data_IF_986172462359
#
_entry.id   IF_986172462359
#
_cell.length_a   1.000
_cell.length_b   1.000
_cell.length_c   1.000
_cell.angle_alpha   90.00
_cell.angle_beta   90.00
_cell.angle_gamma   90.00
#
_symmetry.space_group_name_H-M   'P 1'
#
loop_
_entity.id
_entity.type
_entity.pdbx_description
1 polymer ?
#
# COMPACT_ATOMS: atom_id res chain seq x y z
N UNK A 1 38.50 -14.36 1.69
CA UNK A 1 37.62 -14.15 -0.14
C UNK A 1 36.87 -12.70 0.94
N UNK A 2 37.11 -12.03 0.17
CA UNK A 2 36.18 -10.62 0.22
C UNK A 2 34.77 -10.88 -0.21
N UNK A 3 33.57 -10.77 0.89
CA UNK A 3 32.32 -10.46 0.27
C UNK A 3 31.93 -9.53 0.35
N UNK A 4 31.95 -9.27 -0.87
CA UNK A 4 30.86 -8.29 -1.79
C UNK A 4 29.73 -7.98 -1.19
N UNK A 5 29.68 -6.71 0.12
CA UNK A 5 28.29 -7.15 0.59
C UNK A 5 27.79 -5.63 -0.80
N UNK A 6 26.38 -6.15 -1.83
CA UNK A 6 25.67 -5.48 -2.53
C UNK A 6 24.89 -4.75 -1.08
N UNK A 7 24.55 -3.40 -1.81
CA UNK A 7 24.06 -2.56 -0.91
C UNK A 7 22.41 -2.24 -1.81
N UNK A 8 21.38 -2.90 -1.01
CA UNK A 8 20.14 -2.65 -1.61
C UNK A 8 19.38 -1.38 -1.10
N UNK A 9 18.59 -0.42 -1.52
CA UNK A 9 18.03 0.70 -1.11
C UNK A 9 16.45 0.31 -1.51
N UNK A 10 15.73 0.94 -0.90
CA UNK A 10 14.36 0.93 -0.84
C UNK A 10 13.69 2.07 -2.02
N UNK A 11 13.09 1.90 -2.92
CA UNK A 11 12.38 2.94 -3.78
C UNK A 11 11.11 2.81 -3.67
N UNK A 12 10.67 4.24 -4.13
CA UNK A 12 8.84 4.31 -4.37
C UNK A 12 8.41 3.44 -5.60
N UNK A 13 7.66 2.86 -5.80
CA UNK A 13 7.10 2.21 -7.03
C UNK A 13 5.24 2.30 -7.41
N UNK A 14 5.48 2.53 -8.81
CA UNK A 14 3.82 3.26 -9.10
C UNK A 14 2.99 1.87 -9.43
N UNK A 15 2.65 1.58 -7.44
CA UNK A 15 1.50 -0.08 -7.62
C UNK A 15 0.46 0.20 -7.30
N UNK A 16 -0.61 -0.59 -6.88
CA UNK A 16 -2.18 -0.12 -6.25
C UNK A 16 -1.83 -0.31 -4.67
N UNK A 17 -0.27 -0.53 -4.33
CA UNK A 17 0.09 -0.52 -2.61
C UNK A 17 0.17 1.05 -2.44
N UNK A 18 1.11 1.36 -3.44
CA UNK A 18 1.27 2.98 -3.28
C UNK A 18 0.13 3.86 -4.17
N UNK A 19 -0.80 3.36 -4.54
CA UNK A 19 -2.31 4.49 -4.80
C UNK A 19 -2.87 4.66 -4.09
N UNK A 20 -3.26 6.45 -4.48
CA UNK A 20 -4.21 6.81 -3.39
C UNK A 20 -5.86 5.78 -3.50
N UNK A 21 -5.95 5.34 -4.48
CA UNK A 21 -7.25 4.80 -4.64
C UNK A 21 -7.52 3.54 -3.71
N UNK A 22 -6.08 3.09 -3.63
CA UNK A 22 -6.42 1.57 -2.98
C UNK A 22 -6.27 1.35 -1.52
N UNK A 23 -7.23 0.29 -1.10
CA UNK A 23 -8.03 0.56 -0.03
C UNK A 23 -7.74 -1.49 0.86
N UNK A 24 -6.79 -1.22 1.47
CA UNK A 24 -6.09 -2.30 1.82
C UNK A 24 -7.17 -3.55 2.80
N UNK A 25 -7.08 -4.57 2.60
CA UNK A 25 -8.13 -4.97 3.25
C UNK A 25 -7.18 -5.24 5.22
N UNK A 26 -8.26 -5.93 5.66
CA UNK A 26 -7.24 -5.96 7.18
C UNK A 26 -8.15 -7.75 7.61
N UNK A 27 -7.63 -8.16 8.58
CA UNK A 27 -8.23 -8.91 9.62
C UNK A 27 -7.50 -8.26 10.96
N UNK A 28 -9.24 -8.58 12.13
CA UNK A 28 -9.11 -8.22 13.03
C UNK A 28 -8.36 -9.17 13.72
N UNK A 29 -7.00 -9.31 13.98
CA UNK A 29 -6.55 -10.94 15.40
C UNK A 29 -6.87 -11.14 16.88
N UNK A 30 -6.33 -11.46 17.35
CA UNK A 30 -6.88 -12.45 18.74
C UNK A 30 -6.73 -11.25 19.80
N UNK A 31 -5.55 -10.45 19.20
CA UNK A 31 -4.72 -9.88 20.06
C UNK A 31 -4.84 -7.98 20.01
N UNK A 32 -6.47 -8.04 19.20
CA UNK A 32 -6.99 -6.66 19.04
C UNK A 32 -6.47 -6.27 17.80
N UNK A 33 -5.29 -6.40 16.62
CA UNK A 33 -4.31 -5.97 16.34
C UNK A 33 -4.74 -5.92 14.84
N UNK A 34 -5.18 -5.02 13.67
CA UNK A 34 -5.58 -5.30 12.22
C UNK A 34 -3.78 -5.87 11.57
N UNK A 35 -3.99 -6.86 11.04
CA UNK A 35 -2.95 -7.48 10.19
C UNK A 35 -3.78 -7.12 8.25
N UNK A 36 -2.77 -6.71 7.90
CA UNK A 36 -2.86 -7.10 6.12
C UNK A 36 -3.26 -7.59 5.28
N UNK A 37 -4.23 -8.06 4.55
CA UNK A 37 -4.40 -9.06 3.94
C UNK A 37 -3.37 -8.74 2.63
N UNK A 38 -3.10 -10.20 1.69
CA UNK A 38 -2.57 -9.71 0.30
C UNK A 38 -3.15 -9.66 -0.65
N UNK A 39 -4.74 -8.69 -0.72
CA UNK A 39 -5.50 -8.24 -1.52
C UNK A 39 -6.41 -7.05 -0.99
N UNK A 40 -7.31 -6.38 -2.00
CA UNK A 40 -7.72 -5.08 -1.60
C UNK A 40 -8.70 -4.47 -2.30
N UNK A 41 -8.96 -3.09 -2.62
CA UNK A 41 -10.24 -2.86 -3.57
C UNK A 41 -9.86 -1.38 -4.05
N UNK A 42 -10.02 -1.19 -5.49
CA UNK A 42 -9.78 -0.21 -6.01
C UNK A 42 -11.04 0.62 -5.51
N UNK A 43 -10.82 2.16 -5.13
CA UNK A 43 -12.52 3.05 -4.49
C UNK A 43 -12.79 3.16 -6.33
N UNK A 44 -12.37 2.77 -7.30
CA UNK A 44 -12.91 3.27 -9.10
C UNK A 44 -13.38 1.57 -9.31
N UNK A 45 -15.48 2.33 -9.45
CA UNK A 45 -15.95 1.07 -9.88
C UNK A 45 -15.29 -0.12 -11.24
N UNK A 46 -15.75 -1.19 -10.95
CA UNK A 46 -15.34 -2.30 -12.29
C UNK A 46 -14.14 -2.77 -12.06
N UNK A 47 -12.90 -2.44 -11.00
CA UNK A 47 -11.97 -3.30 -10.86
C UNK A 47 -11.96 -4.24 -10.20
N UNK A 48 -11.98 -5.58 -10.34
CA UNK A 48 -11.65 -6.90 -9.82
C UNK A 48 -10.69 -6.50 -8.60
N UNK A 49 -10.51 -6.50 -7.25
CA UNK A 49 -9.89 -7.43 -6.75
C UNK A 49 -7.77 -6.98 -6.84
N UNK A 50 -7.82 -5.78 -7.12
CA UNK A 50 -6.00 -5.70 -7.27
C UNK A 50 -4.99 -5.99 -6.15
N UNK A 51 -4.04 -6.70 -6.83
CA UNK A 51 -3.52 -6.99 -5.98
C UNK A 51 -2.10 -5.89 -5.42
N UNK A 52 -1.73 -5.98 -4.26
CA UNK A 52 -0.90 -4.35 -3.86
C UNK A 52 0.13 -4.47 -4.95
N UNK A 53 0.65 -5.57 -5.44
CA UNK A 53 1.80 -5.39 -6.63
C UNK A 53 1.42 -5.02 -8.19
N UNK A 54 0.17 -4.47 -8.56
CA UNK A 54 -0.42 -4.35 -9.57
C UNK A 54 -0.29 -2.96 -9.75
N UNK A 55 -0.80 -2.99 -11.00
CA UNK A 55 -0.66 -1.50 -11.59
C UNK A 55 -1.65 -0.89 -12.47
N UNK A 56 -2.14 0.34 -12.53
CA UNK A 56 -3.37 0.69 -13.58
C UNK A 56 -2.90 2.33 -14.13
N UNK A 57 -3.83 2.61 -15.41
CA UNK A 57 -3.45 3.77 -15.89
C UNK A 57 -4.13 4.90 -15.06
N UNK A 58 -4.59 4.67 -13.92
CA UNK A 58 -5.69 5.58 -12.99
C UNK A 58 -4.93 5.74 -11.65
N UNK A 59 -3.27 4.78 -11.48
CA UNK A 59 -2.36 5.31 -10.54
C UNK A 59 -2.67 6.47 -10.28
N UNK A 60 -2.56 6.96 -8.78
CA UNK A 60 -2.21 8.11 -8.44
C UNK A 60 -0.90 7.94 -6.92
N UNK A 61 -0.27 8.70 -6.91
CA UNK A 61 0.27 9.24 -5.17
C UNK A 61 -0.65 8.76 -4.38
N UNK A 62 0.01 7.77 -3.25
CA UNK A 62 -0.90 7.74 -1.91
C UNK A 62 -0.62 9.55 -0.97
N UNK A 63 -0.93 9.82 -0.71
CA UNK A 63 -0.98 11.44 -0.07
C UNK A 63 0.62 10.68 1.39
N UNK A 64 1.22 11.27 1.72
CA UNK A 64 2.11 11.36 2.46
C UNK A 64 1.54 11.15 4.01
N UNK A 65 1.89 10.25 4.68
CA UNK A 65 1.39 10.30 6.33
C UNK A 65 1.98 11.53 6.96
N UNK A 66 2.32 12.41 6.66
CA UNK A 66 2.93 13.76 7.28
C UNK A 66 1.64 15.00 6.65
N UNK A 67 1.10 14.70 5.91
CA UNK A 67 -0.06 15.65 5.56
C UNK A 67 -1.37 15.54 5.64
N UNK A 68 -1.96 14.06 6.81
CA UNK A 68 -3.47 13.75 7.55
C UNK A 68 -3.42 15.34 8.60
N UNK A 69 -4.36 16.08 8.27
CA UNK A 69 -4.95 16.95 9.50
C UNK A 69 -5.27 16.22 10.78
N UNK A 70 -4.66 16.72 11.69
CA UNK A 70 -4.68 15.89 12.82
C UNK A 70 -6.13 16.26 12.99
N UNK A 71 -7.39 14.66 13.50
CA UNK A 71 -8.46 15.65 14.16
C UNK A 71 -8.34 16.01 15.22
N UNK A 72 -8.88 17.15 15.13
CA UNK A 72 -9.19 18.25 16.30
C UNK A 72 -11.03 17.66 16.81
N UNK A 73 -10.32 16.61 17.84
CA UNK A 73 -11.41 16.54 18.87
C UNK A 73 -11.85 17.47 19.53
#
# INVERSE_FOLDING_TARGET
MNMKTTRYYMVETEVCGTCSHYHQHFVLMKNGHFHPLWYGHCGRRGLRHPQPGDVCPHWSPALKPDEEPASKD
#
